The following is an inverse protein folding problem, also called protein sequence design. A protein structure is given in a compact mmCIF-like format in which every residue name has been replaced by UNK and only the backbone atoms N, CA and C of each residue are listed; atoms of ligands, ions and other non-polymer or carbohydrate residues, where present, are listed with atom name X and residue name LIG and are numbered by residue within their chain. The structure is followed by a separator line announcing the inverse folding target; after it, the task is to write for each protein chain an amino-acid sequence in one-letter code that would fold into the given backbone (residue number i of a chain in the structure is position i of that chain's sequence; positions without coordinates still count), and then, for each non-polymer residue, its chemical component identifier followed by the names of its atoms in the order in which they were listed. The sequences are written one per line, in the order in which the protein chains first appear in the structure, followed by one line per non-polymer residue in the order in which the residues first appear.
data_IF_078323409068
#
_entry.id   IF_078323409068
#
_cell.length_a   1.000
_cell.length_b   1.000
_cell.length_c   1.000
_cell.angle_alpha   90.00
_cell.angle_beta   90.00
_cell.angle_gamma   90.00
#
_symmetry.space_group_name_H-M   'P 1'
#
loop_
_entity.id
_entity.type
_entity.pdbx_description
1 polymer ?
#
# COMPACT_ATOMS: atom_id res chain seq x y z
N UNK A 1 4.07 -30.97 3.45
CA UNK A 1 2.65 -30.02 3.90
C UNK A 1 3.11 -28.52 3.54
N UNK A 2 4.26 -28.16 3.23
CA UNK A 2 5.01 -26.75 3.06
C UNK A 2 3.55 -26.32 1.74
N UNK A 3 3.15 -27.54 1.00
CA UNK A 3 2.32 -26.87 -0.63
C UNK A 3 1.28 -26.42 0.21
N UNK A 4 0.48 -26.66 0.86
CA UNK A 4 -0.86 -26.40 1.74
C UNK A 4 -0.58 -24.93 2.27
N UNK A 5 0.06 -24.80 3.01
CA UNK A 5 0.41 -23.23 3.61
C UNK A 5 0.88 -22.08 2.54
N UNK A 6 1.82 -22.65 1.77
CA UNK A 6 2.39 -22.06 0.88
C UNK A 6 1.05 -21.48 -0.10
N UNK A 7 0.28 -21.94 -0.54
CA UNK A 7 -0.76 -21.74 -1.42
C UNK A 7 -1.72 -20.69 -0.91
N UNK A 8 -1.97 -21.42 0.36
CA UNK A 8 -2.89 -20.16 1.31
C UNK A 8 -2.29 -18.74 1.23
N UNK A 9 -1.08 -19.10 1.74
CA UNK A 9 -0.12 -17.71 1.82
C UNK A 9 -0.60 -16.89 1.09
N UNK A 10 -0.20 -17.49 -0.57
CA UNK A 10 -0.37 -16.48 -2.25
C UNK A 10 -1.65 -16.55 -1.95
N UNK A 11 -2.87 -17.06 -1.64
CA UNK A 11 -3.89 -16.80 -1.57
C UNK A 11 -4.58 -15.36 -0.81
N UNK A 12 -3.52 -15.76 0.31
CA UNK A 12 -4.41 -13.87 1.39
C UNK A 12 -3.40 -12.81 0.57
N UNK A 13 -2.25 -12.87 0.68
CA UNK A 13 -1.22 -12.28 -0.07
C UNK A 13 -1.64 -11.28 -1.38
N UNK A 14 -2.78 -12.44 -2.47
CA UNK A 14 -3.39 -11.74 -3.84
C UNK A 14 -5.05 -11.06 -3.05
N UNK A 15 -5.34 -11.44 -1.96
CA UNK A 15 -6.78 -10.73 -1.74
C UNK A 15 -5.61 -9.51 -1.13
N UNK A 16 -4.59 -9.23 -0.79
CA UNK A 16 -4.56 -7.91 0.10
C UNK A 16 -4.22 -6.82 -1.32
N UNK A 17 -3.70 -7.64 -2.47
CA UNK A 17 -3.35 -6.27 -3.66
C UNK A 17 -4.35 -5.61 -3.91
N UNK A 18 -6.06 -6.13 -3.94
CA UNK A 18 -6.86 -4.50 -4.25
C UNK A 18 -6.57 -3.63 -2.92
N UNK A 19 -6.69 -4.13 -1.55
CA UNK A 19 -6.43 -3.12 -0.68
C UNK A 19 -5.63 -2.54 -0.68
N UNK A 20 -4.60 -2.62 -0.51
CA UNK A 20 -3.60 -2.39 -1.28
C UNK A 20 -3.55 -0.55 -1.80
N UNK A 21 -3.86 -1.11 -3.31
CA UNK A 21 -3.97 -0.50 -3.98
C UNK A 21 -5.34 0.45 -3.41
N UNK A 22 -6.18 0.30 -3.30
CA UNK A 22 -7.09 1.44 -3.26
C UNK A 22 -6.61 2.11 -1.74
N UNK A 23 -5.80 1.86 -1.39
CA UNK A 23 -4.91 2.73 0.13
C UNK A 23 -4.10 3.11 -0.45
N UNK A 24 -3.23 3.25 -1.90
CA UNK A 24 -2.35 3.67 -2.69
C UNK A 24 -3.01 5.07 -2.84
N UNK A 25 -4.06 4.76 -4.05
CA UNK A 25 -4.78 5.73 -4.81
C UNK A 25 -5.29 6.71 -3.49
N UNK A 26 -5.84 6.58 -2.53
CA UNK A 26 -6.52 6.96 -1.22
C UNK A 26 -5.46 8.21 -0.98
N UNK A 27 -4.60 7.78 -0.52
CA UNK A 27 -3.03 8.50 -0.29
C UNK A 27 -3.06 9.49 -1.23
N UNK A 28 -2.92 8.96 -2.80
CA UNK A 28 -1.80 10.19 -3.35
C UNK A 28 -3.07 11.07 -3.86
N UNK A 29 -4.44 10.62 -3.52
CA UNK A 29 -5.34 11.90 -3.49
C UNK A 29 -5.42 12.89 -2.13
N UNK A 30 -4.75 12.73 -1.16
CA UNK A 30 -4.77 12.90 0.18
C UNK A 30 -3.78 13.84 0.01
N UNK A 31 -2.33 13.38 -0.76
CA UNK A 31 -1.59 14.21 -1.12
C UNK A 31 -1.66 15.18 -1.51
N UNK A 32 -2.16 14.84 -2.87
CA UNK A 32 -2.50 15.86 -3.65
C UNK A 32 -3.41 17.07 -3.08
N UNK A 33 -4.42 17.18 -2.50
CA UNK A 33 -5.31 18.03 -1.66
C UNK A 33 -4.38 18.88 -0.90
N UNK A 34 -3.51 18.13 -0.29
CA UNK A 34 -2.53 18.25 0.95
C UNK A 34 -1.62 19.51 0.29
N UNK A 35 -0.78 19.41 -1.45
CA UNK A 35 -0.12 20.21 -1.38
C UNK A 35 -1.45 21.16 -2.14
N UNK A 36 -2.42 20.98 -2.58
CA UNK A 36 -2.77 22.04 -3.01
C UNK A 36 -3.02 23.43 -1.87
N UNK A 37 -3.22 22.40 -0.70
CA UNK A 37 -3.63 23.62 0.42
C UNK A 37 -2.41 23.80 1.00
N UNK A 38 -1.29 23.43 0.56
CA UNK A 38 0.71 23.82 1.24
C UNK A 38 0.58 23.25 2.97
N UNK A 39 -0.11 22.55 2.85
CA UNK A 39 -0.09 21.36 4.51
C UNK A 39 0.80 20.46 4.36
N UNK A 40 2.13 21.22 4.78
CA UNK A 40 3.35 20.28 5.04
C UNK A 40 3.24 19.25 5.59
N UNK A 41 2.58 19.28 6.87
CA UNK A 41 2.71 18.07 7.71
C UNK A 41 1.97 16.92 6.47
N UNK A 42 0.60 17.22 6.33
CA UNK A 42 -0.22 16.45 5.25
C UNK A 42 0.60 15.79 4.40
N UNK A 43 1.73 16.58 3.95
CA UNK A 43 2.10 15.64 2.66
C UNK A 43 3.50 14.88 3.33
N UNK A 44 4.14 14.75 4.16
CA UNK A 44 4.93 14.34 4.93
C UNK A 44 3.97 12.89 5.30
N UNK A 45 3.24 13.08 6.04
CA UNK A 45 2.40 12.01 6.17
C UNK A 45 1.89 10.95 5.51
N UNK A 46 1.61 11.73 3.97
CA UNK A 46 0.84 10.66 3.11
C UNK A 46 1.88 10.18 2.34
N UNK A 47 3.14 10.59 2.53
CA UNK A 47 4.55 9.95 1.52
C UNK A 47 4.83 9.07 2.64
N UNK A 48 5.03 9.12 3.86
CA UNK A 48 5.34 8.01 4.59
C UNK A 48 4.02 7.21 4.36
N UNK A 49 2.98 7.22 4.53
CA UNK A 49 2.02 6.13 4.49
C UNK A 49 2.22 5.30 2.64
N UNK A 50 2.27 6.68 1.85
CA UNK A 50 2.74 5.67 0.42
C UNK A 50 3.69 4.53 0.30
N UNK A 51 5.47 4.80 1.41
CA UNK A 51 6.20 4.34 1.34
C UNK A 51 6.10 3.26 1.68
N UNK A 52 5.19 3.16 2.89
CA UNK A 52 4.81 2.27 3.28
C UNK A 52 4.05 1.02 2.17
N UNK A 53 3.25 1.25 2.10
CA UNK A 53 1.83 0.51 1.18
C UNK A 53 3.21 0.09 0.17
N UNK A 54 3.93 0.59 -0.64
CA UNK A 54 4.42 0.55 -1.68
C UNK A 54 5.41 -0.95 -1.34
N UNK A 55 6.04 -0.66 -0.24
CA UNK A 55 7.15 -1.51 0.46
C UNK A 55 6.33 -3.35 0.64
N UNK A 56 5.14 -2.77 0.74
CA UNK A 56 4.08 -4.45 1.19
C UNK A 56 3.58 -4.46 -0.06
N UNK A 57 2.89 -3.67 -1.21
CA UNK A 57 2.96 -4.37 -2.40
C UNK A 57 4.15 -5.09 -2.77
N UNK A 58 5.72 -4.15 -2.68
CA UNK A 58 6.59 -4.96 -3.08
C UNK A 58 6.96 -6.16 -2.18
N UNK A 59 6.81 -6.69 -1.23
CA UNK A 59 7.02 -8.05 -0.81
C UNK A 59 5.83 -8.52 -1.06
N UNK A 60 5.08 -8.31 -1.61
CA UNK A 60 3.84 -9.57 -1.83
C UNK A 60 4.18 -9.81 -3.16
N UNK A 61 4.81 -8.69 -4.54
CA UNK A 61 4.87 -9.20 -5.93
C UNK A 61 6.42 -9.92 -5.82
N UNK A 62 7.10 -9.90 -4.88
CA UNK A 62 8.16 -10.39 -4.52
C UNK A 62 8.40 -11.76 -4.74
N UNK A 63 7.28 -12.05 -3.92
CA UNK A 63 7.12 -13.53 -3.02
C UNK A 63 6.37 -14.34 -4.02
#
# INVERSE_FOLDING_TARGET
MKYVMETLRRKEEQERLPVIRMEIDYELMTLYDAMQENDSVAMIKAKERLKQLSAQLKDIEES
#
